data_IF_894116836222
#
_entry.id   IF_894116836222
#
_cell.length_a   1.000
_cell.length_b   1.000
_cell.length_c   1.000
_cell.angle_alpha   90.00
_cell.angle_beta   90.00
_cell.angle_gamma   90.00
#
_symmetry.space_group_name_H-M   'P 1'
#
loop_
_entity.id
_entity.type
_entity.pdbx_description
1 polymer ?
#
# COMPACT_ATOMS: atom_id res chain seq x y z
N UNK A 1 58.93 5.59 38.79
CA UNK A 1 59.18 7.09 38.55
C UNK A 1 57.81 6.83 36.84
N UNK A 2 56.99 7.33 37.34
CA UNK A 2 55.92 7.25 36.04
C UNK A 2 55.78 8.54 35.38
N UNK A 3 55.64 8.62 33.65
CA UNK A 3 55.43 9.33 33.08
C UNK A 3 54.29 8.87 32.21
N UNK A 4 53.32 9.48 33.07
CA UNK A 4 52.19 9.80 32.38
C UNK A 4 51.91 10.99 31.48
N UNK A 5 51.34 10.55 30.25
CA UNK A 5 51.74 12.00 29.18
C UNK A 5 49.89 12.10 28.76
N UNK A 6 49.38 12.86 29.26
CA UNK A 6 48.30 13.57 29.44
C UNK A 6 47.54 13.82 27.33
N UNK A 7 46.75 12.92 27.02
CA UNK A 7 46.16 13.56 25.83
C UNK A 7 44.79 13.67 26.31
N UNK A 8 44.53 15.06 26.56
CA UNK A 8 42.91 15.63 27.04
C UNK A 8 42.60 16.23 25.25
N UNK A 9 41.49 15.30 24.47
CA UNK A 9 40.95 15.75 23.29
C UNK A 9 39.55 16.08 23.85
N UNK A 10 39.11 16.90 24.35
CA UNK A 10 37.63 17.41 23.94
C UNK A 10 37.03 18.11 22.93
N UNK A 11 36.25 16.79 22.37
CA UNK A 11 34.98 17.81 21.23
C UNK A 11 33.63 17.05 21.93
N UNK A 12 33.30 18.16 22.18
CA UNK A 12 31.61 18.63 22.89
C UNK A 12 30.91 18.38 21.60
N UNK A 13 29.85 17.01 21.41
CA UNK A 13 28.89 17.36 19.86
C UNK A 13 28.42 15.95 20.00
N UNK A 14 27.74 15.49 21.13
CA UNK A 14 26.76 15.07 20.79
C UNK A 14 24.85 15.08 20.56
N UNK A 15 24.42 15.40 19.54
CA UNK A 15 23.82 16.12 19.06
C UNK A 15 22.21 14.71 19.55
N UNK A 16 21.38 15.43 20.60
CA UNK A 16 20.11 14.53 20.64
C UNK A 16 19.65 14.99 19.65
N UNK A 17 19.08 14.55 18.81
CA UNK A 17 17.85 14.46 18.01
C UNK A 17 16.59 13.77 18.91
N UNK A 18 16.18 14.49 19.63
CA UNK A 18 15.11 14.03 20.16
C UNK A 18 13.76 13.92 19.35
N UNK A 19 13.79 13.45 17.98
CA UNK A 19 12.90 13.14 17.05
C UNK A 19 11.73 11.84 17.12
N UNK A 20 11.30 11.57 18.08
CA UNK A 20 10.04 10.88 18.55
C UNK A 20 8.66 11.34 18.35
N UNK A 21 8.42 12.01 17.51
CA UNK A 21 6.63 12.22 17.18
C UNK A 21 6.25 11.80 16.29
N UNK A 22 6.00 10.12 16.72
CA UNK A 22 5.65 9.61 15.57
C UNK A 22 3.74 10.10 15.58
N UNK A 23 3.91 10.37 14.20
CA UNK A 23 2.26 11.05 13.25
C UNK A 23 1.37 9.80 13.28
N UNK A 24 0.68 9.50 14.40
CA UNK A 24 -0.52 8.63 14.71
C UNK A 24 -1.33 9.08 12.99
N UNK A 25 -1.27 8.07 12.01
CA UNK A 25 -2.19 8.34 10.87
C UNK A 25 -3.22 7.60 11.50
N UNK A 26 -4.51 8.77 11.18
CA UNK A 26 -5.79 8.24 11.25
C UNK A 26 -6.02 6.68 11.07
N UNK A 27 -6.26 6.21 11.39
CA UNK A 27 -7.13 4.50 11.13
C UNK A 27 -8.33 4.80 10.39
N UNK A 28 -8.30 4.75 9.12
CA UNK A 28 -9.38 4.66 8.57
C UNK A 28 -9.69 3.05 8.49
N UNK A 29 -10.65 2.69 9.34
CA UNK A 29 -10.55 0.94 9.47
C UNK A 29 -10.69 0.60 7.84
N UNK A 30 -10.04 -0.54 7.71
CA UNK A 30 -9.84 -1.68 7.12
C UNK A 30 -8.81 -2.44 7.30
N UNK A 31 -9.34 -3.49 8.68
CA UNK A 31 -8.69 -4.17 9.05
C UNK A 31 -7.09 -4.93 7.92
N UNK A 32 -6.03 -4.89 8.52
CA UNK A 32 -4.80 -5.38 7.89
C UNK A 32 -5.23 -6.28 7.32
N UNK A 33 -5.82 -6.03 5.48
CA UNK A 33 -5.30 -7.35 5.14
C UNK A 33 -4.10 -8.14 4.61
N UNK A 34 -3.25 -8.71 5.36
CA UNK A 34 -1.96 -9.21 5.35
C UNK A 34 -1.45 -9.30 3.92
N UNK A 35 -0.37 -8.27 3.38
CA UNK A 35 -0.32 -8.69 1.99
C UNK A 35 0.87 -9.76 1.52
N UNK A 36 0.01 -10.85 0.84
CA UNK A 36 0.80 -11.89 0.57
C UNK A 36 1.44 -11.89 -0.62
N UNK A 37 2.66 -11.55 -1.13
CA UNK A 37 3.76 -11.40 -2.33
C UNK A 37 4.31 -12.47 -2.69
N UNK A 38 4.14 -13.52 -2.07
CA UNK A 38 4.28 -14.98 -2.59
C UNK A 38 3.93 -15.53 -3.65
N UNK A 39 2.90 -15.01 -3.75
CA UNK A 39 2.12 -15.49 -5.27
C UNK A 39 0.98 -14.36 -5.70
N UNK A 40 0.70 -14.76 -7.18
CA UNK A 40 -0.08 -13.69 -7.92
C UNK A 40 -1.35 -14.77 -8.29
N UNK A 41 -2.14 -13.67 -8.85
CA UNK A 41 -3.17 -14.18 -9.36
C UNK A 41 -3.30 -13.44 -10.70
N UNK A 42 -2.71 -14.04 -11.93
CA UNK A 42 -3.39 -13.93 -13.42
C UNK A 42 -5.13 -13.69 -13.55
N UNK A 43 -5.19 -12.64 -14.53
CA UNK A 43 -6.76 -12.65 -15.40
C UNK A 43 -6.66 -12.03 -16.86
N UNK A 44 -7.02 -12.07 -17.31
CA UNK A 44 -7.52 -11.47 -19.15
C UNK A 44 -8.31 -10.89 -19.02
N UNK A 45 -9.21 -10.98 -18.50
CA UNK A 45 -10.45 -10.37 -17.91
C UNK A 45 -10.72 -9.20 -16.75
N UNK A 46 -11.57 -8.24 -17.25
CA UNK A 46 -11.41 -6.68 -16.13
C UNK A 46 -11.84 -7.30 -14.83
N UNK A 47 -12.72 -8.31 -14.80
CA UNK A 47 -13.08 -8.82 -13.33
C UNK A 47 -12.00 -9.73 -12.92
N UNK A 48 -11.74 -9.73 -11.67
CA UNK A 48 -10.73 -10.60 -10.69
C UNK A 48 -11.45 -11.76 -10.77
N UNK A 49 -11.15 -13.34 -11.33
CA UNK A 49 -11.14 -14.26 -10.69
C UNK A 49 -11.75 -14.48 -9.19
N UNK A 50 -12.86 -15.34 -9.33
CA UNK A 50 -13.47 -15.68 -7.69
C UNK A 50 -12.18 -16.55 -7.00
N UNK A 51 -11.01 -17.23 -7.46
CA UNK A 51 -10.10 -17.43 -6.41
C UNK A 51 -9.42 -16.19 -6.05
N UNK A 52 -9.05 -15.34 -6.63
CA UNK A 52 -8.24 -14.12 -5.98
C UNK A 52 -8.28 -14.05 -4.59
N UNK A 53 -7.54 -13.49 -3.71
CA UNK A 53 -7.64 -13.44 -2.18
C UNK A 53 -7.39 -11.89 -1.42
N UNK A 54 -7.68 -11.44 -1.42
CA UNK A 54 -7.62 -9.83 -0.98
C UNK A 54 -5.95 -9.27 -0.65
N UNK A 55 -5.32 -8.68 -0.78
CA UNK A 55 -3.52 -8.35 -0.43
C UNK A 55 -2.35 -9.06 -1.57
N UNK A 56 -3.38 -10.03 -2.00
CA UNK A 56 -2.14 -10.67 -3.02
C UNK A 56 -1.78 -9.94 -3.96
N UNK A 57 -0.65 -10.61 -5.08
CA UNK A 57 -0.75 -9.66 -6.60
C UNK A 57 -2.11 -10.34 -7.25
N UNK A 58 -2.60 -9.06 -8.04
CA UNK A 58 -3.21 -8.95 -9.27
C UNK A 58 -2.13 -8.98 -10.53
N UNK A 59 -2.47 -9.94 -11.49
CA UNK A 59 -1.80 -9.19 -12.88
C UNK A 59 -2.61 -9.54 -13.69
N UNK A 60 -3.03 -8.38 -14.58
CA UNK A 60 -3.82 -8.55 -15.63
C UNK A 60 -3.26 -8.45 -17.00
N UNK A 61 -3.56 -9.23 -17.70
CA UNK A 61 -2.65 -9.66 -19.17
C UNK A 61 -3.83 -9.63 -20.62
N UNK A 62 -4.30 -8.41 -20.94
CA UNK A 62 -5.24 -8.65 -21.91
C UNK A 62 -4.65 -9.24 -23.15
N UNK A 63 -5.89 -10.43 -23.57
CA UNK A 63 -5.70 -10.92 -25.02
C UNK A 63 -5.10 -10.45 -26.26
N UNK A 64 -5.34 -8.75 -26.09
CA UNK A 64 -4.67 -7.90 -27.08
C UNK A 64 -4.06 -7.03 -26.73
N UNK A 65 -2.54 -6.90 -27.13
CA UNK A 65 -2.27 -5.43 -26.98
C UNK A 65 -2.64 -4.21 -27.60
N UNK A 66 -2.19 -3.07 -27.09
CA UNK A 66 -2.92 -1.87 -27.78
C UNK A 66 -3.31 -1.09 -27.30
N UNK A 67 -4.08 -1.42 -26.13
CA UNK A 67 -5.41 -0.78 -25.31
C UNK A 67 -4.79 -0.33 -24.11
N UNK A 68 -4.32 0.52 -24.08
CA UNK A 68 -3.60 1.58 -22.80
C UNK A 68 -4.46 1.53 -21.99
N UNK A 69 -5.96 1.71 -22.13
CA UNK A 69 -7.12 2.34 -21.22
C UNK A 69 -7.42 1.20 -20.51
N UNK A 70 -7.22 -0.26 -20.97
CA UNK A 70 -7.63 -0.95 -20.65
C UNK A 70 -7.02 -1.37 -19.19
N UNK A 71 -5.51 -1.39 -19.09
CA UNK A 71 -4.88 -1.44 -17.66
C UNK A 71 -5.16 -0.60 -16.83
N UNK A 72 -5.23 0.52 -17.39
CA UNK A 72 -6.23 1.26 -16.21
C UNK A 72 -6.86 1.14 -14.98
N UNK A 73 -8.02 1.04 -16.04
CA UNK A 73 -9.30 0.40 -15.94
C UNK A 73 -9.50 -0.45 -15.11
N UNK A 74 -8.46 -1.80 -15.14
CA UNK A 74 -8.48 -3.04 -14.38
C UNK A 74 -8.09 -2.54 -12.91
N UNK A 75 -6.78 -1.79 -13.11
CA UNK A 75 -6.31 -1.12 -11.60
C UNK A 75 -7.20 -0.35 -11.04
N UNK A 76 -8.19 0.84 -11.83
CA UNK A 76 -8.94 1.15 -10.64
C UNK A 76 -9.81 0.56 -9.98
N UNK A 77 -10.47 -0.88 -10.81
CA UNK A 77 -11.16 -1.76 -10.42
C UNK A 77 -10.91 -2.32 -9.64
N UNK A 78 -10.23 -2.83 -9.20
CA UNK A 78 -9.06 -4.34 -8.51
C UNK A 78 -8.01 -3.96 -7.65
N UNK A 79 -7.32 -2.46 -7.85
CA UNK A 79 -6.06 -2.70 -6.66
C UNK A 79 -6.19 -1.55 -5.94
N UNK A 80 -5.68 -1.83 -4.61
CA UNK A 80 -5.84 -1.41 -3.62
C UNK A 80 -4.61 -0.05 -4.28
N UNK A 81 -5.07 1.19 -4.43
CA UNK A 81 -4.08 2.48 -5.00
C UNK A 81 -2.95 2.83 -4.17
N UNK A 82 -3.32 2.54 -2.52
CA UNK A 82 -2.81 3.05 -1.76
C UNK A 82 -1.28 2.44 -1.29
N UNK A 83 -1.05 1.35 -2.04
CA UNK A 83 0.62 0.48 -3.19
C UNK A 83 0.83 0.82 -4.29
N UNK A 84 1.88 0.81 -4.52
CA UNK A 84 2.19 0.70 -5.89
C UNK A 84 1.75 0.09 -7.06
N UNK A 85 1.91 0.71 -8.34
CA UNK A 85 0.77 -0.23 -9.49
C UNK A 85 2.05 -0.31 -10.52
N UNK A 86 2.15 -1.08 -11.05
CA UNK A 86 3.02 -1.05 -12.11
C UNK A 86 2.39 -1.55 -13.07
N UNK A 87 2.41 -0.60 -14.71
CA UNK A 87 1.76 -0.60 -15.59
C UNK A 87 2.65 -0.72 -17.49
N UNK A 88 2.33 -1.11 -18.01
CA UNK A 88 2.95 -1.28 -19.58
C UNK A 88 1.53 -1.02 -20.42
N UNK A 89 2.07 -0.90 -21.24
CA UNK A 89 1.31 -1.08 -23.12
C UNK A 89 0.17 -2.54 -22.75
N UNK A 90 0.68 -3.39 -22.58
CA UNK A 90 0.88 -4.89 -22.19
C UNK A 90 -0.27 -5.37 -21.03
N UNK A 91 -0.28 -4.98 -19.66
CA UNK A 91 -0.49 -4.87 -18.63
C UNK A 91 -0.52 -4.43 -17.65
N UNK A 92 -1.03 -4.84 -16.36
CA UNK A 92 -0.67 -4.20 -15.40
C UNK A 92 -0.71 -5.19 -14.06
N UNK A 93 0.32 -4.61 -13.15
CA UNK A 93 0.14 -5.25 -11.68
C UNK A 93 -0.21 -4.81 -10.37
N UNK A 94 -0.43 -5.03 -9.48
CA UNK A 94 -0.80 -4.26 -7.97
C UNK A 94 -0.85 -5.34 -6.85
N UNK A 95 -1.41 -4.45 -5.88
CA UNK A 95 -2.52 -5.66 -4.75
C UNK A 95 -3.80 -5.44 -4.88
N UNK A 96 -4.18 -6.74 -5.19
CA UNK A 96 -5.60 -6.96 -5.28
C UNK A 96 -6.51 -6.58 -4.25
N UNK A 97 -7.14 -5.57 -4.51
CA UNK A 97 -8.66 -5.22 -3.20
C UNK A 97 -9.88 -5.43 -4.05
N UNK A 98 -10.36 -6.32 -3.05
CA UNK A 98 -11.92 -6.46 -3.46
C UNK A 98 -12.60 -5.37 -3.49
N UNK A 99 -12.76 -4.21 -4.25
CA UNK A 99 -14.10 -3.17 -4.13
C UNK A 99 -15.85 -4.00 -4.38
N UNK A 100 -15.79 -3.63 -2.67
CA UNK A 100 -17.27 -3.98 -2.82
C UNK A 100 -17.58 -2.65 -2.87
N UNK A 101 -19.00 -2.89 -3.96
CA UNK A 101 -20.04 -2.05 -4.20
C UNK A 101 -20.33 -0.90 -2.97
N UNK A 102 -19.21 -0.28 -2.10
CA UNK A 102 -19.01 0.41 -1.09
C UNK A 102 -18.28 1.51 -1.21
N UNK A 103 -19.47 2.40 -2.64
CA UNK A 103 -20.05 3.75 -2.52
C UNK A 103 -21.22 3.44 -1.07
N UNK A 104 -20.82 3.38 0.15
CA UNK A 104 -21.38 3.11 0.71
C UNK A 104 -21.44 5.33 1.35
N UNK A 105 -22.82 5.55 0.81
CA UNK A 105 -23.76 6.42 1.05
C UNK A 105 -22.93 7.32 2.73
N UNK A 106 -22.40 8.56 2.00
CA UNK A 106 -21.93 8.78 3.67
C UNK A 106 -22.92 8.73 5.11
N UNK A 107 -22.45 7.60 5.88
CA UNK A 107 -23.41 7.55 7.09
C UNK A 107 -23.96 8.11 7.44
N UNK A 108 -24.76 8.68 7.63
CA UNK A 108 -25.30 9.92 8.21
C UNK A 108 -24.96 9.66 9.71
N UNK A 109 -24.43 10.40 10.93
CA UNK A 109 -24.29 10.12 12.52
C UNK A 109 -25.79 9.65 12.80
N UNK A 110 -25.84 8.66 13.42
CA UNK A 110 -26.84 8.02 14.35
C UNK A 110 -27.16 9.19 15.96
N UNK A 111 -27.74 9.78 15.66
CA UNK A 111 -28.61 10.51 16.23
C UNK A 111 -29.44 10.06 16.80
N UNK A 112 -29.06 9.80 18.45
CA UNK A 112 -30.33 9.05 19.46
C UNK A 112 -30.94 10.66 19.10
N UNK A 113 -32.50 10.83 18.91
CA UNK A 113 -33.62 11.51 19.92
C UNK A 113 -33.43 10.91 21.19
N UNK A 114 -33.46 11.65 22.07
CA UNK A 114 -34.08 11.31 23.64
C UNK A 114 -34.93 12.49 23.77
#
# INVERSE_FOLDING_TARGET
MPRFTKVAISLAGLSILAGCTQPQSAAIGDAPVGLNQGEYCETNELAAPAHCKPGQRVVFLPSRFGNEQLPVLFAAANCDLRYSVVLTNGGVTCIYHKVTAALQAPQAPAGKEG
#
